data_IF_292928847525
#
_entry.id   IF_292928847525
#
_cell.length_a   1.000
_cell.length_b   1.000
_cell.length_c   1.000
_cell.angle_alpha   90.00
_cell.angle_beta   90.00
_cell.angle_gamma   90.00
#
_symmetry.space_group_name_H-M   'P 1'
#
loop_
_entity.id
_entity.type
_entity.pdbx_description
1 polymer ?
#
# COMPACT_ATOMS: atom_id res chain seq x y z
N UNK A 1 11.47 -20.70 -18.98
CA UNK A 1 10.02 -19.93 -18.96
C UNK A 1 10.34 -19.40 -17.28
N UNK A 2 9.99 -18.07 -17.47
CA UNK A 2 9.43 -17.50 -15.65
C UNK A 2 8.60 -17.55 -15.46
N UNK A 3 8.05 -18.08 -14.59
CA UNK A 3 6.80 -18.01 -14.07
C UNK A 3 6.07 -16.75 -13.83
N UNK A 4 5.17 -16.71 -14.36
CA UNK A 4 3.78 -15.66 -14.24
C UNK A 4 2.43 -15.68 -14.19
N UNK A 5 1.86 -15.21 -13.17
CA UNK A 5 0.71 -15.37 -13.03
C UNK A 5 -0.50 -14.15 -12.89
N UNK A 6 -1.19 -13.66 -13.62
CA UNK A 6 -2.40 -13.13 -13.22
C UNK A 6 -3.53 -13.54 -12.93
N UNK A 7 -4.29 -12.54 -11.63
CA UNK A 7 -5.52 -13.67 -11.19
C UNK A 7 -6.41 -12.48 -10.33
N UNK A 8 -7.79 -12.47 -10.50
CA UNK A 8 -8.20 -12.08 -9.37
C UNK A 8 -9.51 -12.97 -8.48
N UNK A 9 -8.71 -12.21 -7.27
CA UNK A 9 -10.04 -12.80 -5.69
C UNK A 9 -10.59 -11.67 -5.44
N UNK A 10 -11.58 -12.12 -4.22
CA UNK A 10 -12.23 -11.16 -3.40
C UNK A 10 -11.03 -10.27 -2.72
N UNK A 11 -9.77 -11.01 -2.42
CA UNK A 11 -9.03 -10.06 -1.65
C UNK A 11 -8.52 -8.85 -2.70
N UNK A 12 -8.02 -9.66 -4.18
CA UNK A 12 -7.40 -8.28 -4.97
C UNK A 12 -8.26 -7.39 -5.04
N UNK A 13 -9.88 -7.26 -5.05
CA UNK A 13 -10.93 -6.50 -5.39
C UNK A 13 -10.78 -5.61 -4.38
N UNK A 14 -11.00 -5.85 -2.99
CA UNK A 14 -10.86 -5.01 -1.86
C UNK A 14 -9.71 -4.16 -1.54
N UNK A 15 -8.83 -4.78 -1.83
CA UNK A 15 -7.11 -4.21 -1.63
C UNK A 15 -7.22 -3.15 -2.82
N UNK A 16 -8.02 -3.17 -4.00
CA UNK A 16 -8.29 -2.08 -4.89
C UNK A 16 -9.10 -1.02 -4.99
N UNK A 17 -9.77 -1.47 -4.28
CA UNK A 17 -10.96 -0.48 -4.01
C UNK A 17 -10.53 0.10 -2.80
N UNK A 18 -9.77 -0.39 -1.81
CA UNK A 18 -9.47 0.60 -0.83
C UNK A 18 -8.21 1.38 -1.09
N UNK A 19 -7.50 0.95 -1.72
CA UNK A 19 -6.48 2.26 -2.64
C UNK A 19 -6.89 2.85 -3.14
N UNK A 20 -7.52 2.73 -3.91
CA UNK A 20 -9.07 4.26 -4.57
C UNK A 20 -9.90 4.74 -3.95
N UNK A 21 -10.08 4.22 -2.61
CA UNK A 21 -10.85 5.30 -2.15
C UNK A 21 -9.53 6.24 -1.23
N UNK A 22 -8.95 5.33 -0.66
CA UNK A 22 -7.80 6.46 0.48
C UNK A 22 -7.29 7.37 -0.44
N UNK A 23 -6.84 7.41 -2.24
CA UNK A 23 -6.36 8.44 -2.23
C UNK A 23 -7.66 9.04 -2.92
N UNK A 24 -9.05 8.89 -2.87
CA UNK A 24 -10.13 9.51 -3.35
C UNK A 24 -9.69 10.92 -1.84
N UNK A 25 -9.72 10.04 -0.31
CA UNK A 25 -10.39 10.88 0.20
C UNK A 25 -8.92 11.69 0.91
N UNK A 26 -7.69 10.81 0.42
CA UNK A 26 -6.49 12.13 0.66
C UNK A 26 -6.62 12.96 -0.07
N UNK A 27 -6.86 13.25 -1.21
CA UNK A 27 -7.21 14.21 -2.37
C UNK A 27 -8.46 15.21 -1.74
N UNK A 28 -9.49 14.94 -1.40
CA UNK A 28 -10.27 15.80 -0.56
C UNK A 28 -9.76 16.53 0.51
N UNK A 29 -9.05 15.56 1.59
CA UNK A 29 -8.85 16.08 2.80
C UNK A 29 -7.71 17.18 2.64
N UNK A 30 -6.85 17.15 1.53
CA UNK A 30 -6.14 18.36 0.91
C UNK A 30 -6.77 19.50 0.32
N UNK A 31 -7.36 19.18 -0.78
CA UNK A 31 -8.36 20.19 -1.37
C UNK A 31 -9.16 21.14 -0.45
N UNK A 32 -9.87 20.55 0.12
CA UNK A 32 -11.25 20.85 1.07
C UNK A 32 -10.59 21.78 2.44
N UNK A 33 -9.06 21.49 2.87
CA UNK A 33 -8.55 21.77 3.60
C UNK A 33 -9.33 21.71 5.42
N UNK A 34 -9.82 20.13 5.42
CA UNK A 34 -10.16 19.56 6.23
C UNK A 34 -8.86 19.12 7.22
N UNK A 35 -10.07 19.01 8.64
CA UNK A 35 -9.11 18.63 9.61
C UNK A 35 -9.45 17.13 9.34
N UNK A 36 -10.42 16.37 9.45
CA UNK A 36 -10.26 14.84 9.01
C UNK A 36 -11.44 15.11 8.06
N UNK A 37 -11.42 13.09 7.76
CA UNK A 37 -12.62 13.19 6.77
C UNK A 37 -12.99 11.51 7.30
N UNK A 38 -14.02 10.98 7.46
CA UNK A 38 -14.95 10.12 8.02
C UNK A 38 -15.74 9.52 6.44
N UNK A 39 -16.15 8.28 6.84
CA UNK A 39 -16.60 7.79 5.91
C UNK A 39 -17.69 6.32 6.13
N UNK A 40 -18.46 6.27 5.44
CA UNK A 40 -19.75 5.08 5.73
C UNK A 40 -19.35 4.45 4.36
N UNK A 41 -19.23 3.08 4.24
CA UNK A 41 -19.01 2.46 3.21
C UNK A 41 -19.17 0.25 3.15
N UNK A 42 -19.42 0.10 2.34
CA UNK A 42 -19.65 -0.97 2.20
C UNK A 42 -18.47 -1.74 1.33
N UNK A 43 -18.06 -3.10 1.44
CA UNK A 43 -17.03 -3.68 1.05
C UNK A 43 -17.16 -4.53 -0.08
N UNK A 44 -18.78 -3.97 -0.65
CA UNK A 44 -19.03 -4.19 -2.01
C UNK A 44 -18.23 -2.88 -3.42
N UNK A 45 -17.03 -2.77 -4.01
CA UNK A 45 -16.74 -1.82 -4.55
C UNK A 45 -18.36 -0.71 -5.59
N UNK A 46 -19.13 -1.62 -5.85
CA UNK A 46 -20.28 -1.01 -6.03
C UNK A 46 -21.35 0.15 -5.59
N UNK A 47 -21.03 0.04 -4.00
CA UNK A 47 -21.73 0.43 -3.38
C UNK A 47 -21.17 2.15 -2.91
N UNK A 48 -22.73 2.93 -2.94
CA UNK A 48 -22.21 4.40 -2.40
C UNK A 48 -21.41 4.25 -1.48
N UNK A 49 -20.33 4.85 -1.33
CA UNK A 49 -19.30 5.70 -0.32
C UNK A 49 -20.04 6.89 0.27
N UNK A 50 -20.46 7.18 1.44
CA UNK A 50 -20.75 8.25 1.88
C UNK A 50 -19.43 8.96 2.91
N UNK A 51 -19.62 9.95 2.21
CA UNK A 51 -18.52 11.04 2.71
C UNK A 51 -18.22 12.32 3.26
N UNK A 52 -17.88 12.16 4.86
CA UNK A 52 -18.12 13.60 5.60
C UNK A 52 -16.79 14.38 6.36
N UNK A 53 -17.41 15.85 5.61
CA UNK A 53 -15.89 16.59 5.52
C UNK A 53 -15.73 16.92 7.49
N UNK A 54 -14.88 16.93 8.06
CA UNK A 54 -14.65 17.74 9.44
C UNK A 54 -14.10 18.85 9.47
N UNK A 55 -14.22 19.54 10.12
CA UNK A 55 -14.30 21.11 10.25
C UNK A 55 -12.99 21.64 9.23
N UNK A 56 -13.77 21.44 8.21
CA UNK A 56 -13.56 22.29 6.58
C UNK A 56 -13.05 23.51 6.02
N UNK A 57 -12.41 24.41 5.53
CA UNK A 57 -11.97 25.25 4.92
C UNK A 57 -12.86 25.58 3.63
N UNK A 58 -13.47 24.71 2.94
CA UNK A 58 -13.68 24.32 1.92
C UNK A 58 -15.19 23.47 1.72
N UNK A 59 -15.52 23.37 0.60
CA UNK A 59 -16.92 22.42 0.52
C UNK A 59 -16.30 21.16 -0.15
N UNK A 60 -16.39 20.48 0.37
CA UNK A 60 -16.02 18.96 0.15
C UNK A 60 -16.67 18.50 -1.26
N UNK A 61 -17.64 19.38 -1.34
CA UNK A 61 -18.96 18.62 -2.59
C UNK A 61 -18.31 18.75 -4.40
N UNK A 62 -17.85 20.20 -4.38
CA UNK A 62 -17.27 20.09 -6.01
C UNK A 62 -15.79 19.20 -5.67
N UNK A 63 -15.02 18.92 -5.15
CA UNK A 63 -13.79 18.39 -5.10
C UNK A 63 -14.33 16.33 -5.07
N UNK A 64 -15.58 16.19 -4.67
CA UNK A 64 -16.31 15.07 -4.14
C UNK A 64 -16.44 14.70 -6.19
N UNK A 65 -17.10 15.70 -6.32
CA UNK A 65 -17.69 15.07 -7.94
C UNK A 65 -16.57 15.09 -8.76
N UNK A 66 -15.15 15.91 -9.03
CA UNK A 66 -14.31 15.92 -9.57
C UNK A 66 -13.63 14.18 -9.12
N UNK A 67 -13.05 14.52 -8.07
CA UNK A 67 -12.21 12.97 -7.38
C UNK A 67 -12.51 11.95 -7.72
N UNK A 68 -14.23 11.77 -7.63
CA UNK A 68 -15.29 10.69 -7.70
C UNK A 68 -14.75 9.71 -9.05
N UNK A 69 -15.00 9.99 -9.87
CA UNK A 69 -14.94 10.25 -11.59
C UNK A 69 -13.53 9.62 -11.50
N UNK A 70 -12.00 10.59 -11.19
CA UNK A 70 -10.83 10.09 -10.99
C UNK A 70 -10.56 8.82 -11.10
N UNK A 71 -11.24 8.43 -9.58
CA UNK A 71 -10.87 7.26 -8.49
C UNK A 71 -11.42 6.24 -8.73
N UNK A 72 -12.78 6.51 -10.01
CA UNK A 72 -14.01 4.84 -10.23
C UNK A 72 -14.78 4.55 -8.64
N UNK A 73 -14.76 5.68 -7.83
CA UNK A 73 -15.60 5.53 -6.81
C UNK A 73 -16.79 6.73 -7.26
N UNK A 74 -18.26 5.85 -6.25
CA UNK A 74 -19.35 5.94 -6.56
C UNK A 74 -19.50 7.06 -5.09
N UNK A 75 -19.46 8.08 -4.85
CA UNK A 75 -19.71 8.80 -3.45
C UNK A 75 -20.74 10.04 -3.29
N UNK A 76 -21.21 10.15 -2.04
CA UNK A 76 -21.96 11.34 -1.61
C UNK A 76 -21.96 11.59 -0.33
N UNK A 77 -22.00 12.86 -0.13
CA UNK A 77 -22.18 13.27 1.33
C UNK A 77 -23.35 13.13 2.07
N UNK A 78 -23.13 12.51 3.02
CA UNK A 78 -23.54 12.43 4.48
C UNK A 78 -22.74 12.34 5.91
N UNK A 79 -23.00 11.28 7.06
CA UNK A 79 -22.56 11.22 8.02
C UNK A 79 -21.72 9.82 8.11
N UNK A 80 -20.43 10.11 8.42
CA UNK A 80 -19.26 8.70 8.43
C UNK A 80 -19.60 8.46 9.97
N UNK A 81 -18.78 7.14 9.82
CA UNK A 81 -18.73 6.15 11.40
C UNK A 81 -17.43 5.80 11.55
N UNK A 82 -16.87 5.67 9.99
CA UNK A 82 -14.90 5.00 10.17
C UNK A 82 -13.89 6.09 9.56
N UNK A 83 -12.91 6.73 10.36
CA UNK A 83 -12.22 7.67 10.01
C UNK A 83 -11.27 6.67 9.07
N UNK A 84 -10.71 7.92 8.05
CA UNK A 84 -9.80 7.27 6.86
C UNK A 84 -8.20 6.89 7.21
N UNK A 85 -7.70 6.99 8.85
CA UNK A 85 -6.92 6.14 9.73
C UNK A 85 -7.27 4.91 9.75
N UNK A 86 -8.35 4.73 9.73
CA UNK A 86 -8.93 3.05 10.23
C UNK A 86 -8.23 2.05 8.75
N UNK A 87 -8.74 2.67 7.51
CA UNK A 87 -8.55 2.33 6.31
C UNK A 87 -6.94 1.66 5.62
N UNK A 88 -5.90 2.56 6.01
CA UNK A 88 -5.05 1.74 5.65
C UNK A 88 -4.48 0.48 6.50
N UNK A 89 -4.86 -0.06 7.75
CA UNK A 89 -4.90 -0.74 8.54
C UNK A 89 -5.49 -2.05 8.19
N UNK A 90 -6.60 -1.86 7.13
CA UNK A 90 -7.32 -2.75 6.69
C UNK A 90 -6.88 -3.29 5.74
N UNK A 91 -6.04 -2.58 4.88
CA UNK A 91 -5.44 -3.29 3.80
C UNK A 91 -4.12 -4.29 4.10
N UNK A 92 -3.99 -3.94 5.34
CA UNK A 92 -2.70 -4.81 5.83
C UNK A 92 -3.48 -6.55 6.46
N UNK A 93 -4.86 -6.01 6.75
CA UNK A 93 -5.74 -7.01 7.29
C UNK A 93 -5.95 -8.04 6.05
N UNK A 94 -6.22 -7.38 5.00
CA UNK A 94 -6.79 -8.04 3.81
C UNK A 94 -4.99 -8.89 3.12
N UNK A 95 -4.28 -7.87 2.94
CA UNK A 95 -2.80 -8.95 2.89
C UNK A 95 -2.91 -10.15 3.58
N UNK A 96 -2.74 -9.85 4.58
CA UNK A 96 -2.10 -11.37 5.94
C UNK A 96 -3.37 -12.28 5.66
N UNK A 97 -4.46 -12.05 5.41
CA UNK A 97 -5.74 -12.98 4.79
C UNK A 97 -5.95 -13.66 3.62
N UNK A 98 -5.00 -12.80 2.70
CA UNK A 98 -5.40 -12.96 1.52
C UNK A 98 -4.30 -13.77 0.50
N UNK A 99 -3.12 -13.14 1.01
CA UNK A 99 -2.12 -13.11 0.28
C UNK A 99 -0.40 -13.66 1.07
N UNK A 100 -0.48 -13.33 2.53
CA UNK A 100 0.76 -13.52 3.07
C UNK A 100 0.85 -15.06 3.08
N UNK A 101 0.27 -15.98 3.52
CA UNK A 101 0.41 -17.62 3.53
C UNK A 101 0.99 -18.01 1.90
N UNK A 102 0.40 -17.60 0.41
CA UNK A 102 0.78 -17.77 -0.13
C UNK A 102 2.09 -17.32 -0.73
N UNK A 103 2.76 -16.18 -0.43
CA UNK A 103 3.77 -15.74 -0.36
C UNK A 103 5.05 -16.75 0.76
N UNK A 104 4.99 -16.66 1.39
CA UNK A 104 5.41 -17.46 2.60
C UNK A 104 5.63 -18.79 1.77
N UNK A 105 4.56 -19.83 1.22
CA UNK A 105 5.03 -20.86 0.51
C UNK A 105 6.42 -21.16 -0.80
N UNK A 106 6.73 -19.34 -1.26
CA UNK A 106 7.15 -18.55 -2.47
C UNK A 106 8.83 -18.72 -1.32
N UNK A 107 8.73 -18.12 -0.28
CA UNK A 107 10.05 -17.67 0.50
C UNK A 107 10.80 -19.31 0.85
N UNK A 108 9.97 -20.09 0.91
CA UNK A 108 10.85 -21.65 1.31
C UNK A 108 11.49 -21.70 -0.59
N UNK A 109 10.90 -21.71 -1.58
CA UNK A 109 11.20 -21.58 -2.92
C UNK A 109 12.45 -20.85 -2.93
N UNK A 110 12.51 -19.70 -2.82
CA UNK A 110 13.08 -18.65 -2.61
C UNK A 110 14.67 -18.70 -1.90
N UNK A 111 14.37 -18.87 -0.27
CA UNK A 111 15.51 -19.88 0.66
C UNK A 111 16.41 -20.91 -0.12
N UNK A 112 15.78 -22.01 -0.99
CA UNK A 112 16.42 -23.30 -1.58
C UNK A 112 17.07 -22.64 -2.99
N UNK A 113 16.66 -21.92 -3.83
CA UNK A 113 17.13 -21.26 -5.07
C UNK A 113 17.78 -20.23 -5.39
N UNK A 114 17.26 -19.73 -4.02
CA UNK A 114 17.88 -17.91 -3.91
C UNK A 114 17.08 -17.00 -5.28
N UNK A 115 15.66 -17.92 -5.73
CA UNK A 115 15.10 -17.18 -7.12
C UNK A 115 14.00 -16.54 -5.77
N UNK A 116 13.69 -14.87 -6.45
CA UNK A 116 12.87 -14.43 -5.71
C UNK A 116 11.24 -14.32 -6.32
N UNK A 117 10.43 -13.86 -5.85
CA UNK A 117 8.90 -13.83 -6.41
C UNK A 117 8.47 -12.47 -5.66
N UNK A 118 7.80 -11.99 -6.91
CA UNK A 118 7.42 -10.79 -6.67
C UNK A 118 5.47 -10.83 -6.60
N UNK A 119 4.50 -10.05 -5.96
CA UNK A 119 2.92 -9.72 -5.79
C UNK A 119 2.72 -8.63 -6.29
N UNK A 120 1.83 -8.06 -6.79
CA UNK A 120 1.93 -6.71 -7.14
C UNK A 120 0.37 -6.95 -6.89
N UNK A 121 -0.62 -5.86 -6.77
CA UNK A 121 -2.10 -5.62 -6.82
C UNK A 121 -2.05 -4.34 -7.52
N UNK A 122 -3.27 -4.09 -8.24
CA UNK A 122 -3.25 -3.16 -8.71
C UNK A 122 -4.34 -2.49 -8.71
N UNK A 123 -4.56 -0.91 -9.08
CA UNK A 123 -6.04 0.09 -8.21
C UNK A 123 -6.97 -0.33 -8.97
N UNK A 124 -6.85 -1.18 -10.14
CA UNK A 124 -8.13 -1.81 -10.55
C UNK A 124 -8.97 -3.10 -9.80
N UNK A 125 -7.91 -3.74 -8.72
CA UNK A 125 -8.10 -4.74 -8.01
C UNK A 125 -7.65 -6.16 -8.52
N UNK A 126 -7.01 -6.13 -10.31
CA UNK A 126 -6.36 -7.52 -10.48
C UNK A 126 -4.84 -7.53 -9.34
N UNK A 127 -4.26 -8.76 -9.04
CA UNK A 127 -3.23 -9.28 -8.67
C UNK A 127 -2.67 -9.81 -9.96
N UNK A 128 -1.10 -9.80 -9.86
CA UNK A 128 -0.02 -10.40 -10.33
C UNK A 128 1.23 -11.53 -9.86
N UNK A 129 1.79 -12.25 -9.95
CA UNK A 129 3.10 -12.63 -9.23
C UNK A 129 3.95 -13.43 -10.23
N UNK A 130 4.89 -12.91 -10.11
CA UNK A 130 6.08 -13.03 -10.52
C UNK A 130 7.77 -13.32 -10.79
N UNK A 131 8.36 -13.94 -11.23
CA UNK A 131 9.29 -14.76 -10.87
C UNK A 131 10.97 -13.64 -11.21
N UNK A 132 11.27 -13.52 -10.44
CA UNK A 132 12.06 -12.32 -10.42
C UNK A 132 13.74 -13.09 -11.10
N UNK A 133 14.71 -12.76 -10.99
CA UNK A 133 15.97 -13.24 -11.67
C UNK A 133 16.69 -13.23 -9.99
N UNK A 134 17.92 -14.32 -9.87
CA UNK A 134 18.30 -14.76 -8.70
C UNK A 134 18.91 -13.55 -8.06
N UNK A 135 18.39 -13.37 -6.39
CA UNK A 135 18.69 -12.24 -5.70
C UNK A 135 18.65 -11.22 -6.08
N UNK A 136 17.83 -11.02 -6.95
CA UNK A 136 16.93 -9.40 -7.39
C UNK A 136 15.61 -9.66 -7.96
N UNK A 137 14.94 -8.56 -8.33
CA UNK A 137 13.60 -8.25 -9.53
C UNK A 137 13.72 -7.02 -9.56
N UNK A 138 13.30 -7.23 -11.07
CA UNK A 138 13.04 -5.70 -11.75
C UNK A 138 11.57 -6.00 -12.55
N UNK A 139 11.01 -5.00 -12.32
CA UNK A 139 9.52 -4.93 -12.68
C UNK A 139 9.17 -3.69 -13.51
N UNK A 140 8.38 -3.34 -15.01
CA UNK A 140 8.48 -2.32 -15.42
C UNK A 140 7.56 -1.41 -14.63
N UNK A 141 7.87 -0.17 -14.25
CA UNK A 141 6.99 1.04 -13.55
C UNK A 141 5.00 0.83 -13.82
N UNK A 142 4.83 0.03 -13.42
CA UNK A 142 3.23 -0.33 -13.62
C UNK A 142 2.69 0.36 -12.13
N UNK A 143 1.43 0.93 -12.41
CA UNK A 143 1.28 1.69 -11.05
C UNK A 143 0.29 0.33 -10.08
N UNK A 144 0.77 0.43 -9.15
CA UNK A 144 0.45 -0.48 -7.87
C UNK A 144 0.15 0.03 -7.01
N UNK A 145 -0.97 -0.32 -6.38
CA UNK A 145 -1.66 0.05 -5.00
C UNK A 145 -1.03 -0.93 -3.95
N UNK A 146 -0.56 -2.21 -3.86
CA UNK A 146 0.07 -2.51 -2.69
C UNK A 146 1.34 -3.66 -3.68
N UNK A 147 2.10 -4.10 -2.65
CA UNK A 147 3.48 -4.71 -3.79
C UNK A 147 3.74 -5.62 -2.11
N UNK A 148 4.37 -6.44 -2.69
CA UNK A 148 5.28 -7.55 -1.60
C UNK A 148 5.71 -8.75 -2.22
N UNK A 149 7.55 -8.84 -1.41
CA UNK A 149 8.60 -10.03 -2.60
C UNK A 149 9.23 -10.62 -1.47
N UNK A 150 9.39 -11.72 -1.71
CA UNK A 150 10.31 -12.88 -1.04
C UNK A 150 11.76 -12.32 -1.32
N UNK A 151 12.81 -12.38 0.22
CA UNK A 151 13.99 -12.45 0.29
C UNK A 151 14.74 -13.93 0.51
N UNK A 152 15.81 -14.19 -0.60
CA UNK A 152 16.63 -15.17 0.18
C UNK A 152 17.29 -15.01 1.56
N UNK A 153 17.35 -14.42 1.99
CA UNK A 153 17.98 -14.13 3.47
C UNK A 153 16.80 -14.66 4.55
N UNK A 154 17.16 -15.06 5.78
CA UNK A 154 16.18 -15.06 6.49
C UNK A 154 16.06 -13.55 7.44
N UNK A 155 16.57 -12.91 6.79
CA UNK A 155 16.27 -11.47 7.48
C UNK A 155 15.05 -10.37 6.69
N UNK A 156 13.97 -10.14 6.71
CA UNK A 156 13.20 -9.14 5.89
C UNK A 156 13.44 -7.53 6.04
N UNK A 157 15.01 -7.37 6.17
CA UNK A 157 15.18 -5.91 5.93
C UNK A 157 15.30 -5.29 4.69
N UNK A 158 14.85 -4.60 4.25
CA UNK A 158 15.00 -3.75 3.14
C UNK A 158 16.55 -3.46 2.86
N UNK A 159 16.59 -3.60 1.10
CA UNK A 159 17.85 -3.19 0.83
C UNK A 159 17.38 -1.77 0.24
N UNK A 160 18.89 -0.99 0.01
CA UNK A 160 18.51 0.66 -0.71
C UNK A 160 17.82 0.19 -1.44
N UNK A 161 17.24 -0.54 -3.00
CA UNK A 161 16.49 -1.10 -3.57
C UNK A 161 14.95 -1.18 -3.09
N UNK A 162 15.05 -1.57 -2.04
CA UNK A 162 13.55 -2.17 -1.83
C UNK A 162 13.06 -0.08 -1.11
N UNK A 163 13.72 0.71 -0.79
CA UNK A 163 13.38 1.76 -0.36
C UNK A 163 13.06 2.88 -1.50
N UNK A 164 14.02 3.02 -2.28
CA UNK A 164 13.74 3.14 -3.56
C UNK A 164 12.46 2.95 -3.92
N UNK A 165 11.99 1.35 -4.14
CA UNK A 165 11.02 1.01 -5.24
C UNK A 165 9.58 1.15 -3.98
N UNK A 166 10.25 1.54 -2.34
CA UNK A 166 8.87 1.81 -1.74
C UNK A 166 8.67 3.11 -1.69
N UNK A 167 9.55 4.36 -1.62
CA UNK A 167 9.58 5.42 -2.31
C UNK A 167 8.28 5.54 -3.74
N UNK A 168 9.06 5.05 -4.75
CA UNK A 168 8.65 5.18 -5.73
C UNK A 168 6.74 4.64 -5.84
N UNK A 169 6.32 3.06 -4.72
CA UNK A 169 4.98 2.97 -5.08
C UNK A 169 4.51 4.13 -4.22
N UNK A 170 4.71 4.70 -3.05
CA UNK A 170 4.08 5.52 -2.21
C UNK A 170 3.66 6.67 -2.92
N UNK A 171 5.14 7.51 -3.57
CA UNK A 171 4.39 9.04 -4.08
C UNK A 171 3.86 8.18 -5.67
N UNK A 172 3.19 7.19 -6.62
CA UNK A 172 2.57 6.81 -7.06
C UNK A 172 0.99 6.50 -6.43
N UNK A 173 0.22 6.54 -4.82
CA UNK A 173 -0.57 6.32 -4.26
C UNK A 173 -0.40 5.25 -3.96
N UNK A 174 0.35 4.13 -3.63
CA UNK A 174 0.16 2.86 -3.36
C UNK A 174 0.59 2.84 -1.38
N UNK A 175 -0.09 2.09 -1.39
CA UNK A 175 0.15 2.24 0.33
C UNK A 175 0.66 1.34 0.98
N UNK A 176 0.91 0.20 0.27
CA UNK A 176 1.87 -1.11 1.28
C UNK A 176 2.86 -1.74 0.81
N UNK A 177 4.24 -2.09 0.97
CA UNK A 177 4.98 -3.14 0.59
C UNK A 177 5.37 -3.62 1.70
N UNK A 178 5.45 -5.00 1.09
CA UNK A 178 6.03 -6.65 2.54
C UNK A 178 7.22 -7.27 1.53
N UNK A 179 7.59 -7.51 2.73
CA UNK A 179 9.02 -8.10 2.21
C UNK A 179 8.65 -9.90 3.14
N UNK A 180 8.84 -10.82 2.51
CA UNK A 180 8.82 -11.80 3.00
C UNK A 180 9.81 -13.08 3.39
N UNK A 181 10.12 -13.34 4.43
CA UNK A 181 11.29 -14.72 4.24
C UNK A 181 10.17 -15.74 4.92
N UNK A 182 11.12 -17.05 4.86
CA UNK A 182 11.10 -18.51 5.66
C UNK A 182 10.43 -17.92 7.09
N UNK A 183 11.16 -17.60 7.39
CA UNK A 183 10.60 -16.67 8.96
C UNK A 183 10.32 -15.86 9.56
N UNK A 184 10.58 -14.55 8.75
CA UNK A 184 9.32 -13.58 9.23
C UNK A 184 9.24 -12.65 8.17
N UNK A 185 8.48 -11.65 8.35
CA UNK A 185 7.45 -10.43 7.11
C UNK A 185 7.70 -9.46 7.84
N UNK A 186 7.82 -8.00 7.18
CA UNK A 186 7.46 -7.04 7.49
C UNK A 186 6.84 -6.24 6.63
N UNK A 187 5.42 -5.49 7.34
CA UNK A 187 4.93 -4.53 6.44
C UNK A 187 5.33 -2.95 6.43
N UNK A 188 5.84 -2.16 5.46
CA UNK A 188 6.08 -1.10 5.62
C UNK A 188 4.81 -0.25 4.86
N UNK A 189 3.95 0.58 5.28
CA UNK A 189 2.64 1.13 4.83
C UNK A 189 2.31 2.06 5.21
N UNK A 190 1.48 3.38 4.51
CA UNK A 190 1.38 4.64 4.97
C UNK A 190 0.16 4.22 6.12
N UNK A 191 0.19 5.40 6.91
CA UNK A 191 -1.10 5.55 7.98
C UNK A 191 -1.60 7.20 7.73
N UNK A 192 -1.62 7.74 6.40
CA UNK A 192 -1.76 9.07 6.56
C UNK A 192 -1.46 9.66 5.33
N UNK A 193 -1.66 10.82 4.75
CA UNK A 193 -1.43 11.59 3.60
C UNK A 193 0.10 12.06 3.77
N UNK A 194 1.14 11.50 2.49
CA UNK A 194 2.30 11.44 2.51
C UNK A 194 2.95 13.53 2.61
N UNK A 195 3.71 13.58 3.53
CA UNK A 195 4.30 14.91 3.94
C UNK A 195 5.38 15.06 2.77
N UNK A 196 6.19 16.31 2.45
CA UNK A 196 7.37 16.58 2.04
C UNK A 196 8.50 15.53 2.96
N UNK A 197 8.09 15.81 4.63
CA UNK A 197 8.94 15.18 5.25
C UNK A 197 8.88 13.56 5.32
N UNK A 198 8.59 12.95 5.34
CA UNK A 198 7.90 11.48 4.74
C UNK A 198 9.34 11.31 3.62
N UNK A 199 8.50 12.09 2.54
CA UNK A 199 9.39 11.86 1.75
C UNK A 199 11.04 11.39 1.17
N UNK A 200 11.61 12.84 2.20
CA UNK A 200 12.94 13.08 2.95
C UNK A 200 13.26 11.71 3.52
N UNK A 201 12.56 11.28 4.75
CA UNK A 201 12.90 10.19 5.29
C UNK A 201 13.11 8.98 4.38
N UNK A 202 12.19 8.52 3.65
CA UNK A 202 12.37 7.65 2.74
C UNK A 202 13.70 7.63 1.94
N UNK A 203 13.96 8.80 1.27
CA UNK A 203 15.39 8.88 0.26
C UNK A 203 16.58 8.74 1.35
N UNK A 204 16.67 9.50 3.05
CA UNK A 204 17.21 9.15 3.89
C UNK A 204 17.59 7.49 4.00
N UNK A 205 16.36 6.90 4.09
CA UNK A 205 16.46 5.43 4.41
C UNK A 205 17.12 4.64 3.36
N UNK A 206 16.31 4.97 2.03
CA UNK A 206 17.74 4.31 0.56
C UNK A 206 18.95 4.44 0.75
N UNK A 207 19.46 5.64 1.17
CA UNK A 207 20.50 5.83 1.46
C UNK A 207 21.84 5.24 2.72
N UNK A 208 21.12 4.98 3.45
CA UNK A 208 21.03 4.51 5.09
C UNK A 208 22.42 3.09 4.30
N UNK A 209 23.11 2.81 5.52
CA UNK A 209 23.98 1.74 5.73
C UNK A 209 23.18 0.81 6.72
N UNK A 210 22.61 1.56 7.80
CA UNK A 210 21.81 0.50 8.53
C UNK A 210 20.07 0.72 8.41
N UNK A 211 19.72 -0.63 7.74
CA UNK A 211 18.44 -0.52 7.45
C UNK A 211 17.59 -0.60 8.80
N UNK A 212 17.75 -0.94 9.57
CA UNK A 212 16.84 -0.95 11.09
C UNK A 212 16.93 0.10 11.89
N UNK A 213 18.07 0.66 11.71
CA UNK A 213 18.14 2.64 12.03
C UNK A 213 17.10 3.16 10.48
N UNK A 214 17.12 2.69 9.70
CA UNK A 214 16.26 3.46 8.43
C UNK A 214 14.66 3.34 8.96
N UNK A 215 14.67 1.91 9.25
CA UNK A 215 13.21 1.42 9.65
C UNK A 215 12.68 2.46 10.93
N UNK A 216 13.70 2.36 11.82
CA UNK A 216 12.69 3.10 13.23
C UNK A 216 12.81 4.39 13.28
N UNK A 217 13.47 5.21 12.36
CA UNK A 217 13.43 6.60 12.07
C UNK A 217 12.24 6.88 10.84
N UNK A 218 11.95 6.15 10.10
CA UNK A 218 10.65 5.84 9.06
C UNK A 218 9.18 5.82 10.32
N UNK A 219 9.42 4.71 11.08
CA UNK A 219 7.93 4.57 12.12
C UNK A 219 8.05 5.52 13.38
N UNK A 220 8.98 6.59 13.91
CA UNK A 220 9.06 7.09 14.65
C UNK A 220 8.84 8.61 13.91
N UNK A 221 9.13 9.17 12.25
CA UNK A 221 9.56 10.89 12.08
C UNK A 221 8.38 10.87 11.13
N UNK A 222 7.27 9.61 10.50
CA UNK A 222 6.67 9.57 9.39
C UNK A 222 5.16 9.22 9.47
N UNK A 223 4.70 9.31 8.43
CA UNK A 223 3.16 8.91 8.19
C UNK A 223 3.39 7.33 8.15
N UNK A 224 4.70 6.76 7.60
CA UNK A 224 4.79 5.76 7.51
C UNK A 224 4.97 4.60 8.30
N UNK A 225 3.93 3.35 8.72
CA UNK A 225 4.30 2.53 9.73
C UNK A 225 4.85 1.05 9.57
N UNK A 226 5.90 0.72 10.34
CA UNK A 226 6.44 -0.37 9.98
C UNK A 226 5.85 -1.45 10.99
N UNK A 227 5.28 -2.75 10.46
CA UNK A 227 4.67 -3.79 11.49
C UNK A 227 5.75 -5.46 10.99
N UNK A 228 5.70 -6.13 12.06
CA UNK A 228 6.08 -7.24 11.71
C UNK A 228 4.67 -8.03 11.43
N UNK A 229 4.98 -9.41 10.46
CA UNK A 229 3.21 -9.91 10.45
C UNK A 229 3.66 -11.31 10.79
#
# INVERSE_FOLDING_TARGET
MKYHEVFENNYTRRIGFLCRLINLLEDLLEESDCRDIQLDYSEDPTSVVIVEGVDCAYSILESLELYGGKYDIIASIGLGRFKLGDLYGRIIEYYRRGFHSRLLSYSVLTDETGIEYYLGVLFDGRGFLLEGGVNTISIPRIPQCLTAHTHPSHSPLPSSRDFSAIRDLFTNGGLAHFIVTINKSIAIYRAGPLTTSDYELLINAERSSSPVEALMDLARGSRVKVCFI
#
